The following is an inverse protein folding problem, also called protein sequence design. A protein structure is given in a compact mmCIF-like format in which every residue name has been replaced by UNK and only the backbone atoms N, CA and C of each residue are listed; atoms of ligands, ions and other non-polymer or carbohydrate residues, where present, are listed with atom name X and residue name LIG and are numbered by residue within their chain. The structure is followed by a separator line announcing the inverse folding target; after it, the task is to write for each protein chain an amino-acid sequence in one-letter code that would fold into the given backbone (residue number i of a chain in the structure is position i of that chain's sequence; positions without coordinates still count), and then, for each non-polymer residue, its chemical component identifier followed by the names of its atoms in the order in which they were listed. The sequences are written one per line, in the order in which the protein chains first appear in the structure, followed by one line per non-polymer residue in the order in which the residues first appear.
data_IF_734872012399
#
_entry.id   IF_734872012399
#
_cell.length_a   1.000
_cell.length_b   1.000
_cell.length_c   1.000
_cell.angle_alpha   90.00
_cell.angle_beta   90.00
_cell.angle_gamma   90.00
#
_symmetry.space_group_name_H-M   'P 1'
#
loop_
_entity.id
_entity.type
_entity.pdbx_description
1 polymer ?
#
# COMPACT_ATOMS: atom_id res chain seq x y z
N UNK A 1 8.46 -16.39 0.97
CA UNK A 1 7.96 -15.85 0.57
C UNK A 1 6.28 -15.54 1.81
N UNK A 2 6.34 -17.04 2.10
CA UNK A 2 5.05 -17.23 2.84
C UNK A 2 6.04 -16.32 4.90
N UNK A 3 7.13 -16.63 5.11
CA UNK A 3 7.86 -16.10 5.86
C UNK A 3 7.41 -14.80 6.04
N UNK A 4 7.37 -13.67 5.08
CA UNK A 4 6.99 -12.08 5.06
C UNK A 4 5.07 -12.44 5.93
N UNK A 5 4.70 -13.36 5.01
CA UNK A 5 3.15 -12.98 5.38
C UNK A 5 2.82 -13.52 6.91
N UNK A 6 3.82 -14.50 7.24
CA UNK A 6 3.51 -14.90 8.75
C UNK A 6 4.11 -13.98 9.71
N UNK A 7 4.73 -13.52 9.20
CA UNK A 7 5.48 -12.19 10.13
C UNK A 7 4.54 -11.36 10.36
N UNK A 8 3.53 -10.55 9.19
CA UNK A 8 3.24 -9.57 9.34
C UNK A 8 1.40 -10.34 10.20
N UNK A 9 1.41 -11.61 10.15
CA UNK A 9 0.47 -11.96 10.83
C UNK A 9 0.48 -12.03 12.29
N UNK A 10 1.82 -12.46 12.86
CA UNK A 10 2.05 -12.11 13.79
C UNK A 10 2.58 -10.85 14.68
N UNK A 11 3.07 -10.11 13.72
CA UNK A 11 3.56 -8.43 14.27
C UNK A 11 2.20 -7.63 14.35
N UNK A 12 0.93 -8.15 13.93
CA UNK A 12 -0.21 -7.36 13.22
C UNK A 12 -0.24 -5.89 12.79
N UNK A 13 0.40 -6.90 11.62
CA UNK A 13 0.33 -6.08 9.93
C UNK A 13 1.85 -5.02 9.51
N UNK A 14 3.01 -5.25 11.13
CA UNK A 14 3.73 -4.15 11.44
C UNK A 14 4.80 -4.75 10.47
N UNK A 15 5.03 -3.94 9.29
CA UNK A 15 6.02 -4.15 8.44
C UNK A 15 7.25 -3.89 8.84
N UNK A 16 7.62 -2.83 9.63
CA UNK A 16 9.21 -2.46 10.27
C UNK A 16 9.53 -3.80 11.20
N UNK A 17 8.73 -4.54 11.70
CA UNK A 17 9.51 -5.78 12.57
C UNK A 17 9.87 -6.98 11.57
N UNK A 18 9.11 -6.59 9.97
CA UNK A 18 9.36 -8.31 8.89
C UNK A 18 10.50 -7.12 7.83
N UNK A 19 11.35 -6.48 7.75
CA UNK A 19 12.13 -6.04 7.24
C UNK A 19 12.81 -6.84 6.29
N UNK A 20 13.53 -7.75 6.97
CA UNK A 20 13.97 -8.96 6.58
C UNK A 20 13.28 -9.82 5.60
N UNK A 21 12.31 -10.13 5.90
CA UNK A 21 11.57 -10.98 5.40
C UNK A 21 11.01 -10.31 3.98
N UNK A 22 10.05 -9.09 4.27
CA UNK A 22 10.02 -8.29 2.93
C UNK A 22 11.03 -7.67 2.30
N UNK A 23 12.02 -7.66 2.46
CA UNK A 23 12.79 -7.49 1.22
C UNK A 23 12.94 -8.73 -0.07
N UNK A 24 13.21 -9.75 0.79
CA UNK A 24 13.20 -11.11 0.10
C UNK A 24 11.75 -11.79 -0.57
N UNK A 25 11.08 -10.75 -0.22
CA UNK A 25 9.42 -11.15 -0.71
C UNK A 25 9.30 -10.05 -2.04
N UNK A 26 10.17 -8.84 -1.68
CA UNK A 26 9.99 -7.75 -2.82
C UNK A 26 11.11 -8.45 -4.38
N UNK A 27 12.10 -8.58 -4.05
CA UNK A 27 13.05 -9.40 -4.93
C UNK A 27 12.53 -11.28 -5.82
N UNK A 28 11.50 -11.63 -5.23
CA UNK A 28 10.72 -12.33 -5.51
C UNK A 28 9.32 -12.05 -6.53
N UNK A 29 8.83 -11.00 -6.09
CA UNK A 29 8.06 -9.99 -6.83
C UNK A 29 8.70 -9.56 -8.31
N UNK A 30 9.95 -9.12 -8.05
CA UNK A 30 10.69 -8.32 -9.19
C UNK A 30 11.06 -9.36 -9.99
N UNK A 31 11.59 -10.59 -9.79
CA UNK A 31 12.14 -11.77 -10.37
C UNK A 31 11.23 -12.44 -11.56
N UNK A 32 10.06 -12.05 -10.62
CA UNK A 32 8.42 -13.05 -11.71
C UNK A 32 8.10 -11.94 -12.30
N UNK A 33 8.31 -10.51 -12.49
CA UNK A 33 7.87 -9.37 -13.03
C UNK A 33 6.65 -8.79 -12.93
N UNK A 34 6.07 -9.34 -11.26
CA UNK A 34 4.95 -8.70 -10.44
C UNK A 34 5.35 -6.98 -9.89
N UNK A 35 6.62 -7.06 -10.46
CA UNK A 35 6.85 -5.28 -9.55
C UNK A 35 7.78 -4.74 -10.68
N UNK A 36 8.03 -3.91 -11.23
CA UNK A 36 9.60 -3.25 -11.45
C UNK A 36 10.35 -3.10 -11.19
N UNK A 37 11.82 -3.35 -11.45
CA UNK A 37 12.75 -3.39 -10.92
C UNK A 37 13.57 -2.61 -10.38
N UNK A 38 13.52 -2.43 -9.01
CA UNK A 38 14.11 -0.90 -8.85
C UNK A 38 15.70 -1.65 -7.76
N UNK A 39 15.91 -0.93 -7.17
CA UNK A 39 17.17 -0.98 -6.02
C UNK A 39 17.01 -1.20 -4.23
N UNK A 40 17.44 -2.02 -3.64
CA UNK A 40 16.84 -2.21 -2.25
C UNK A 40 17.58 -1.09 -1.47
N UNK A 41 18.47 -0.02 -2.19
CA UNK A 41 18.85 0.78 -1.51
C UNK A 41 17.11 1.82 -1.69
N UNK A 42 17.27 2.28 -2.52
CA UNK A 42 15.90 3.06 -3.03
C UNK A 42 14.46 2.59 -2.45
N UNK A 43 14.32 1.48 -2.22
CA UNK A 43 13.14 1.23 -1.63
C UNK A 43 13.39 1.14 -0.47
N UNK A 44 14.28 1.72 0.47
CA UNK A 44 14.57 1.83 1.99
C UNK A 44 14.93 0.84 2.76
N UNK A 45 16.15 -0.60 2.30
CA UNK A 45 16.29 -1.60 2.80
C UNK A 45 18.34 -1.38 2.50
N UNK A 46 18.80 -0.29 2.47
CA UNK A 46 20.00 -0.12 2.18
C UNK A 46 21.03 -0.55 3.41
N UNK A 47 19.69 -0.34 4.90
CA UNK A 47 20.24 -0.76 6.30
C UNK A 47 20.60 -1.95 6.49
N UNK A 48 19.71 -2.53 5.58
CA UNK A 48 19.68 -4.53 5.65
C UNK A 48 21.13 -5.08 5.71
N UNK A 49 21.92 -4.46 4.57
CA UNK A 49 23.16 -4.90 4.24
C UNK A 49 24.35 -4.69 4.83
N UNK A 50 23.96 -3.75 5.64
CA UNK A 50 25.01 -3.19 6.76
C UNK A 50 24.95 -3.81 8.08
N UNK A 51 24.00 -4.14 8.26
CA UNK A 51 23.36 -4.54 9.89
C UNK A 51 23.77 -5.72 10.44
N UNK A 52 24.29 -6.90 9.98
CA UNK A 52 24.72 -7.85 10.58
C UNK A 52 25.82 -7.35 11.96
N UNK A 53 26.25 -6.87 11.80
CA UNK A 53 27.77 -6.17 12.46
C UNK A 53 27.32 -4.91 13.02
N UNK A 54 26.23 -5.20 14.32
CA UNK A 54 26.88 -3.90 15.49
C UNK A 54 25.40 -4.43 16.69
N UNK A 55 25.43 -4.70 17.27
CA UNK A 55 24.30 -4.96 18.89
C UNK A 55 25.65 -3.80 19.05
N UNK A 56 24.74 -2.89 20.00
CA UNK A 56 25.43 -2.03 20.52
C UNK A 56 26.06 -0.70 20.06
N UNK A 57 25.80 0.10 20.25
CA UNK A 57 25.69 1.42 20.72
C UNK A 57 25.24 2.67 20.18
N UNK A 58 24.73 2.98 21.48
CA UNK A 58 23.55 4.16 21.70
C UNK A 58 23.79 5.72 20.92
N UNK A 59 22.73 6.72 20.26
CA UNK A 59 22.85 8.00 20.49
C UNK A 59 23.07 8.59 19.24
N UNK A 60 21.60 8.81 18.67
CA UNK A 60 21.70 10.46 17.76
C UNK A 60 22.18 10.35 16.33
N UNK A 61 21.56 10.61 15.53
CA UNK A 61 21.10 11.08 14.35
C UNK A 61 20.46 10.90 13.54
N UNK A 62 19.15 11.88 13.26
CA UNK A 62 18.83 12.71 12.43
C UNK A 62 17.65 11.92 11.39
N UNK A 63 16.97 11.25 11.26
CA UNK A 63 15.74 10.93 10.12
C UNK A 63 14.87 11.85 10.50
N UNK A 64 14.85 13.18 9.07
CA UNK A 64 14.51 13.83 8.54
C UNK A 64 13.04 12.82 7.70
N UNK A 65 11.89 12.94 8.95
CA UNK A 65 10.86 12.04 7.79
C UNK A 65 10.27 12.88 6.98
N UNK A 66 10.74 12.84 5.56
CA UNK A 66 10.18 12.80 4.11
C UNK A 66 8.74 12.20 4.32
N UNK A 67 7.75 13.12 4.89
CA UNK A 67 5.98 12.93 4.10
C UNK A 67 6.38 13.33 2.97
N UNK A 68 6.52 12.88 1.99
CA UNK A 68 6.22 13.18 0.17
C UNK A 68 5.31 12.63 0.18
N UNK A 69 4.13 11.97 0.48
CA UNK A 69 3.39 11.97 -0.88
C UNK A 69 2.54 13.64 -1.33
N UNK A 70 2.76 13.36 -2.43
CA UNK A 70 1.68 14.41 -3.22
C UNK A 70 0.42 13.54 -3.65
N UNK A 71 -0.38 13.33 -3.30
CA UNK A 71 -1.64 12.69 -3.33
C UNK A 71 -2.91 13.70 -3.54
N UNK A 72 -2.92 15.00 -4.09
CA UNK A 72 -4.41 14.89 -4.26
C UNK A 72 -3.81 16.13 -5.72
N UNK A 73 -3.82 15.54 -6.70
CA UNK A 73 -3.90 16.07 -7.84
C UNK A 73 -5.70 16.87 -7.60
N UNK A 74 -5.77 18.02 -7.86
CA UNK A 74 -7.16 18.75 -7.82
C UNK A 74 -7.75 17.93 -9.39
N UNK A 75 -8.78 17.58 -8.68
CA UNK A 75 -9.58 17.20 -9.78
C UNK A 75 -11.09 17.38 -9.15
N UNK A 76 -11.72 19.10 -10.43
CA UNK A 76 -12.49 19.70 -10.12
C UNK A 76 -14.39 18.83 -9.58
N UNK A 77 -14.37 19.38 -8.21
CA UNK A 77 -15.28 19.04 -7.46
C UNK A 77 -16.85 20.14 -8.38
N UNK A 78 -17.60 19.26 -9.25
CA UNK A 78 -18.88 20.15 -9.57
C UNK A 78 -19.59 19.35 -9.82
N UNK A 79 -20.33 18.64 -9.55
CA UNK A 79 -21.56 17.93 -9.45
C UNK A 79 -23.12 18.79 -9.09
N UNK A 80 -23.35 18.97 -9.67
CA UNK A 80 -24.77 19.80 -9.61
C UNK A 80 -25.35 18.38 -8.72
N UNK A 81 -26.10 18.77 -7.76
CA UNK A 81 -27.19 18.25 -6.71
C UNK A 81 -28.73 17.68 -7.74
N UNK A 82 -28.83 16.44 -7.86
CA UNK A 82 -30.21 16.44 -8.69
C UNK A 82 -30.88 15.26 -7.57
N UNK A 83 -31.96 15.26 -6.91
CA UNK A 83 -32.55 14.90 -6.15
C UNK A 83 -33.25 13.25 -7.10
N UNK A 84 -32.71 11.87 -6.61
CA UNK A 84 -33.72 10.76 -6.73
C UNK A 84 -34.85 10.90 -7.04
N UNK A 85 -34.98 11.08 -7.82
CA UNK A 85 -36.20 10.31 -8.04
C UNK A 85 -36.57 9.28 -9.22
N UNK A 86 -36.22 8.33 -8.46
CA UNK A 86 -37.19 6.81 -8.86
C UNK A 86 -38.64 6.87 -9.30
N UNK A 87 -38.35 6.48 -11.06
CA UNK A 87 -40.18 6.50 -11.34
C UNK A 87 -40.59 4.61 -10.92
N UNK A 88 -42.00 4.83 -10.75
CA UNK A 88 -42.51 3.28 -10.38
C UNK A 88 -42.44 2.51 -11.23
N UNK A 89 -41.95 1.58 -11.33
CA UNK A 89 -42.95 0.43 -12.58
C UNK A 89 -43.98 0.26 -12.21
N UNK A 90 -45.14 0.88 -13.17
CA UNK A 90 -46.35 0.68 -13.87
C UNK A 90 -46.31 -0.27 -14.94
N UNK A 91 -46.86 -1.52 -14.37
CA UNK A 91 -46.87 -2.91 -15.47
C UNK A 91 -48.08 -2.23 -16.17
N UNK A 92 -48.45 -2.54 -17.47
CA UNK A 92 -49.39 -2.44 -18.22
C UNK A 92 -50.34 -3.30 -18.22
N UNK A 93 -51.36 -3.19 -17.38
CA UNK A 93 -52.75 -4.07 -16.84
C UNK A 93 -53.73 -3.08 -18.70
N UNK A 94 -52.96 -4.20 -19.17
CA UNK A 94 -54.21 -3.69 -21.36
C UNK A 94 -56.00 -4.57 -20.33
N UNK A 95 -56.93 -3.59 -19.97
CA UNK A 95 -58.21 -3.81 -19.87
C UNK A 95 -58.67 -3.29 -21.34
N UNK A 96 -59.28 -4.51 -22.44
CA UNK A 96 -59.92 -5.62 -22.37
C UNK A 96 -62.02 -4.50 -21.87
N UNK A 97 -62.23 -3.53 -23.15
CA UNK A 97 -63.62 -3.76 -23.72
C UNK A 97 -63.46 -3.12 -25.02
#
# INVERSE_FOLDING_TARGET
MQAYLSCLKENQNNNGKCREFSREYLECRMQRGLMGRDSFDNLGYGDLEKGSQTQNRSAEGKSPVGSGSPSSAEVNTSPKSAPDTRPGVEQPTKAQT
#
